data_IF_219437084688
#
_entry.id   IF_219437084688
#
_cell.length_a   1.000
_cell.length_b   1.000
_cell.length_c   1.000
_cell.angle_alpha   90.00
_cell.angle_beta   90.00
_cell.angle_gamma   90.00
#
_symmetry.space_group_name_H-M   'P 1'
#
loop_
_entity.id
_entity.type
_entity.pdbx_description
1 polymer ?
#
# COMPACT_ATOMS: atom_id res chain seq x y z
N UNK A 1 -25.22 -87.41 13.97
CA UNK A 1 -24.40 -88.10 14.75
C UNK A 1 -25.02 -88.20 15.98
N UNK A 2 -25.57 -88.62 16.68
CA UNK A 2 -25.80 -89.01 17.81
C UNK A 2 -25.25 -87.76 18.89
N UNK A 3 -26.19 -87.35 19.80
CA UNK A 3 -27.29 -88.14 21.24
C UNK A 3 -26.52 -87.57 22.51
N UNK A 4 -27.34 -87.30 23.14
CA UNK A 4 -27.74 -88.15 24.47
C UNK A 4 -27.57 -87.14 25.40
N UNK A 5 -28.16 -86.73 25.98
CA UNK A 5 -29.67 -87.04 27.65
C UNK A 5 -28.72 -86.65 28.92
N UNK A 6 -29.54 -86.64 29.57
CA UNK A 6 -30.29 -87.30 30.80
C UNK A 6 -29.53 -86.88 31.72
N UNK A 7 -30.14 -86.18 33.41
CA UNK A 7 -31.72 -86.59 33.67
C UNK A 7 -30.97 -86.19 35.09
N UNK A 8 -32.30 -85.77 35.70
CA UNK A 8 -33.16 -85.97 37.04
C UNK A 8 -32.78 -86.04 38.24
N UNK A 9 -32.76 -85.35 39.42
CA UNK A 9 -33.64 -85.76 40.51
C UNK A 9 -33.64 -84.65 41.45
N UNK A 10 -34.81 -84.21 41.52
CA UNK A 10 -35.86 -84.27 43.05
C UNK A 10 -34.93 -84.53 44.17
N UNK A 11 -35.34 -83.31 44.99
CA UNK A 11 -35.97 -83.43 46.28
C UNK A 11 -36.92 -82.07 47.09
N UNK A 12 -37.72 -82.57 47.75
CA UNK A 12 -38.43 -81.03 48.51
C UNK A 12 -38.27 -81.22 49.79
N UNK A 13 -38.20 -79.80 50.05
CA UNK A 13 -39.05 -80.41 51.70
C UNK A 13 -38.86 -78.80 51.98
N UNK A 14 -39.85 -78.05 52.16
CA UNK A 14 -41.07 -77.61 52.70
C UNK A 14 -40.27 -76.16 54.08
N UNK A 15 -41.28 -75.07 54.16
CA UNK A 15 -41.86 -74.52 55.14
C UNK A 15 -40.42 -73.12 55.67
N UNK A 16 -40.75 -72.21 55.17
CA UNK A 16 -41.46 -70.92 56.08
C UNK A 16 -41.57 -69.75 55.65
N UNK A 17 -42.52 -68.87 55.79
CA UNK A 17 -43.19 -67.69 55.68
C UNK A 17 -42.22 -66.55 56.85
N UNK A 18 -41.73 -65.99 56.59
CA UNK A 18 -42.55 -64.74 57.45
C UNK A 18 -41.80 -63.23 56.45
N UNK A 19 -43.40 -62.77 56.65
CA UNK A 19 -43.22 -61.46 56.57
C UNK A 19 -42.03 -60.68 56.39
N UNK A 20 -41.60 -59.46 55.41
CA UNK A 20 -41.45 -58.16 55.64
C UNK A 20 -41.22 -57.34 54.60
N UNK A 21 -41.94 -56.17 54.62
CA UNK A 21 -41.44 -54.87 54.15
C UNK A 21 -41.18 -54.70 52.64
N UNK A 22 -41.57 -53.99 51.80
CA UNK A 22 -41.72 -53.80 50.97
C UNK A 22 -41.12 -52.27 51.11
N UNK A 23 -39.63 -52.07 50.97
CA UNK A 23 -38.87 -50.93 51.18
C UNK A 23 -38.63 -50.32 49.68
N UNK A 24 -39.86 -49.34 49.57
CA UNK A 24 -40.01 -48.46 48.19
C UNK A 24 -38.51 -47.71 48.05
N UNK A 25 -37.49 -48.28 47.25
CA UNK A 25 -36.24 -47.48 47.36
C UNK A 25 -36.37 -46.74 46.15
N UNK A 26 -36.68 -45.27 46.63
CA UNK A 26 -37.03 -44.28 45.75
C UNK A 26 -35.79 -44.10 44.70
N UNK A 27 -35.73 -44.43 43.54
CA UNK A 27 -34.47 -44.23 43.06
C UNK A 27 -34.85 -43.14 42.30
N UNK A 28 -33.74 -41.67 42.76
CA UNK A 28 -34.05 -40.45 42.75
C UNK A 28 -33.11 -40.26 41.89
N UNK A 29 -33.90 -40.26 40.05
CA UNK A 29 -32.80 -40.15 38.73
C UNK A 29 -32.19 -39.05 38.81
N UNK A 30 -31.34 -38.87 39.24
CA UNK A 30 -30.38 -37.46 38.77
C UNK A 30 -30.41 -37.23 37.37
N UNK A 31 -31.61 -36.12 37.43
CA UNK A 31 -31.39 -35.57 35.84
C UNK A 31 -30.52 -35.15 35.42
N UNK A 32 -29.22 -35.68 35.42
CA UNK A 32 -27.57 -34.98 34.59
C UNK A 32 -28.14 -34.05 33.69
N UNK A 33 -28.62 -32.89 34.41
CA UNK A 33 -28.88 -31.52 33.18
C UNK A 33 -27.55 -31.05 32.58
N UNK A 34 -27.75 -31.08 31.09
CA UNK A 34 -26.87 -30.56 29.80
C UNK A 34 -26.07 -29.64 30.56
N UNK A 35 -24.64 -29.89 30.54
CA UNK A 35 -23.04 -29.20 30.98
C UNK A 35 -23.01 -28.60 30.14
N UNK A 36 -22.88 -27.16 30.55
CA UNK A 36 -22.10 -26.20 29.47
C UNK A 36 -21.58 -25.22 29.57
N UNK A 37 -19.98 -25.28 29.25
CA UNK A 37 -18.86 -24.79 29.92
C UNK A 37 -19.28 -23.69 29.46
N UNK A 38 -19.10 -22.74 30.38
CA UNK A 38 -19.07 -20.91 30.87
C UNK A 38 -17.48 -20.29 31.12
N UNK A 39 -17.58 -18.90 30.41
CA UNK A 39 -16.24 -18.53 30.90
C UNK A 39 -16.49 -16.98 31.49
N UNK A 40 -15.68 -16.75 32.03
CA UNK A 40 -16.26 -15.20 33.13
C UNK A 40 -15.75 -13.89 32.12
N UNK A 41 -16.85 -13.11 32.41
CA UNK A 41 -16.64 -11.62 31.60
C UNK A 41 -15.29 -10.96 32.53
N UNK A 42 -14.18 -10.76 31.85
CA UNK A 42 -13.26 -10.27 32.58
C UNK A 42 -12.81 -8.76 31.77
N UNK A 43 -12.22 -7.93 32.70
CA UNK A 43 -11.80 -6.94 32.06
C UNK A 43 -9.87 -7.20 31.64
N UNK A 44 -9.48 -7.27 30.12
CA UNK A 44 -8.17 -7.65 29.54
C UNK A 44 -8.26 -6.38 29.34
N UNK A 45 -6.76 -6.41 29.61
CA UNK A 45 -5.59 -5.36 28.89
C UNK A 45 -5.74 -5.47 26.99
N UNK A 46 -6.20 -4.94 25.96
CA UNK A 46 -6.44 -4.97 24.75
C UNK A 46 -5.79 -4.34 23.98
N UNK A 47 -4.85 -4.29 22.42
CA UNK A 47 -4.39 -4.07 21.94
C UNK A 47 -5.61 -2.65 21.40
N UNK A 48 -5.43 -1.68 21.81
CA UNK A 48 -6.13 -0.14 21.12
C UNK A 48 -5.56 0.01 20.14
N UNK A 49 -6.28 0.13 18.69
CA UNK A 49 -5.54 0.49 17.62
C UNK A 49 -6.81 0.42 16.31
N UNK A 50 -6.02 0.98 15.26
CA UNK A 50 -6.94 1.55 14.25
C UNK A 50 -6.22 0.34 13.03
N UNK A 51 -6.87 -0.25 12.38
CA UNK A 51 -6.20 -1.15 11.17
C UNK A 51 -7.32 -0.65 9.98
N UNK A 52 -6.13 -0.07 9.31
CA UNK A 52 -7.15 0.74 7.63
C UNK A 52 -6.17 -0.25 6.30
N UNK A 53 -7.34 -0.59 5.32
CA UNK A 53 -6.53 -0.79 4.38
C UNK A 53 -5.59 0.31 3.57
N UNK A 54 -4.52 0.15 2.78
CA UNK A 54 -3.73 0.76 2.15
C UNK A 54 -3.60 0.68 0.83
N UNK A 55 -2.46 0.79 -0.07
CA UNK A 55 -1.84 0.56 -0.72
C UNK A 55 -0.58 0.84 -1.17
N UNK A 56 0.41 0.09 -2.02
CA UNK A 56 1.83 0.17 -2.48
C UNK A 56 1.84 1.17 -3.56
N UNK A 57 2.51 2.36 -3.45
CA UNK A 57 2.69 2.99 -4.50
C UNK A 57 4.47 3.19 -4.23
N UNK A 58 4.78 3.26 -5.53
CA UNK A 58 6.45 3.96 -5.95
C UNK A 58 6.76 5.57 -5.75
N UNK A 59 7.46 6.00 -4.47
CA UNK A 59 7.33 6.97 -4.69
C UNK A 59 8.12 7.83 -5.56
N UNK A 60 8.76 7.53 -6.87
CA UNK A 60 8.71 7.63 -7.94
C UNK A 60 8.52 7.18 -8.78
N UNK A 61 7.56 8.20 -9.51
CA UNK A 61 6.69 7.41 -10.88
C UNK A 61 6.63 9.04 -11.77
N UNK A 62 6.84 8.56 -12.80
CA UNK A 62 6.92 9.82 -13.56
C UNK A 62 6.35 9.63 -15.23
N UNK A 63 4.81 10.55 -15.62
CA UNK A 63 4.69 10.51 -17.11
C UNK A 63 6.01 11.11 -17.89
N UNK A 64 6.45 10.44 -19.13
CA UNK A 64 6.91 10.96 -20.27
C UNK A 64 5.98 11.58 -21.00
N UNK A 65 6.41 13.09 -21.20
CA UNK A 65 5.41 13.44 -22.05
C UNK A 65 6.24 13.90 -23.58
N UNK A 66 5.95 13.82 -24.75
CA UNK A 66 6.68 14.18 -25.80
C UNK A 66 6.76 15.92 -25.64
N UNK A 67 8.42 16.29 -26.14
CA UNK A 67 8.27 17.73 -26.13
C UNK A 67 9.02 18.25 -27.73
N UNK A 68 8.53 17.54 -28.17
CA UNK A 68 8.87 17.95 -30.02
C UNK A 68 7.38 17.21 -30.43
N UNK A 69 7.00 18.18 -31.68
CA UNK A 69 6.02 17.67 -32.61
C UNK A 69 6.42 16.81 -33.60
N UNK A 70 5.46 15.89 -33.83
CA UNK A 70 5.85 15.23 -35.02
C UNK A 70 5.75 13.93 -35.34
N UNK A 71 5.42 12.91 -36.00
CA UNK A 71 5.19 11.39 -36.10
C UNK A 71 5.92 10.71 -35.46
N UNK A 72 5.38 9.92 -34.34
CA UNK A 72 6.35 9.03 -33.67
C UNK A 72 6.77 7.67 -34.41
N UNK A 73 8.14 7.75 -34.61
CA UNK A 73 9.21 6.77 -35.81
C UNK A 73 9.27 5.34 -35.20
N UNK A 74 9.23 5.37 -33.89
CA UNK A 74 9.49 3.93 -33.34
C UNK A 74 9.40 4.16 -31.78
N UNK A 75 8.84 2.99 -31.36
CA UNK A 75 8.35 2.66 -29.63
C UNK A 75 9.26 1.53 -29.53
N UNK A 76 10.25 1.37 -28.78
CA UNK A 76 11.32 0.41 -28.49
C UNK A 76 11.05 -0.23 -26.94
N UNK A 77 9.94 0.31 -26.14
CA UNK A 77 9.81 -0.48 -24.87
C UNK A 77 8.18 -0.65 -25.02
N UNK A 78 7.97 -1.55 -23.98
CA UNK A 78 6.60 -2.11 -23.77
C UNK A 78 6.17 -2.41 -22.09
N UNK A 79 5.03 -2.09 -22.04
CA UNK A 79 4.59 -2.13 -20.46
C UNK A 79 5.17 -3.34 -19.80
N UNK A 80 5.83 -3.25 -18.80
CA UNK A 80 6.37 -4.25 -17.77
C UNK A 80 8.05 -4.21 -18.30
N UNK A 81 8.64 -3.45 -19.20
CA UNK A 81 10.05 -3.72 -19.49
C UNK A 81 10.84 -3.12 -18.17
N UNK A 82 11.98 -3.58 -18.13
CA UNK A 82 12.96 -3.00 -17.06
C UNK A 82 13.98 -1.79 -18.41
N UNK A 83 14.02 -0.66 -17.67
CA UNK A 83 14.86 0.63 -18.69
C UNK A 83 16.17 1.03 -17.21
N UNK A 84 16.80 1.77 -18.15
CA UNK A 84 17.78 2.11 -17.68
C UNK A 84 17.90 3.73 -18.05
N UNK A 85 18.56 4.38 -16.73
CA UNK A 85 18.79 6.04 -17.44
C UNK A 85 19.46 6.57 -18.62
N UNK A 86 19.02 7.07 -19.09
CA UNK A 86 19.63 7.76 -21.07
C UNK A 86 18.95 6.75 -21.77
N UNK A 87 18.53 5.09 -21.45
CA UNK A 87 17.80 3.95 -22.63
C UNK A 87 16.98 5.10 -23.51
N UNK A 88 17.61 4.88 -24.45
CA UNK A 88 15.99 5.38 -25.99
C UNK A 88 14.82 4.35 -25.73
N UNK A 89 13.99 5.16 -25.60
CA UNK A 89 12.25 4.64 -25.29
C UNK A 89 11.53 4.79 -26.70
N UNK A 90 11.91 5.76 -26.92
CA UNK A 90 11.11 6.25 -28.59
C UNK A 90 11.57 7.18 -29.18
N UNK A 91 11.25 7.44 -30.87
CA UNK A 91 11.67 8.36 -31.52
C UNK A 91 10.83 9.13 -32.01
N UNK A 92 10.94 10.68 -32.37
CA UNK A 92 9.57 11.43 -32.90
C UNK A 92 10.47 11.52 -34.43
N UNK A 93 9.67 11.51 -35.54
CA UNK A 93 10.60 11.73 -37.09
C UNK A 93 11.17 12.95 -36.76
N UNK A 94 12.32 12.97 -36.72
CA UNK A 94 13.51 14.66 -36.54
C UNK A 94 14.10 15.05 -38.15
N UNK A 95 13.33 14.85 -39.29
CA UNK A 95 13.36 15.45 -40.12
C UNK A 95 14.13 16.85 -40.47
N UNK A 96 12.79 17.28 -39.63
CA UNK A 96 12.81 18.88 -39.75
C UNK A 96 13.54 19.59 -39.32
N UNK A 97 13.54 18.88 -37.97
CA UNK A 97 15.01 19.67 -36.55
C UNK A 97 16.12 18.96 -37.26
N UNK A 98 16.45 17.79 -37.88
CA UNK A 98 17.84 18.09 -38.46
C UNK A 98 18.06 19.32 -39.62
N UNK A 99 16.86 19.58 -40.05
CA UNK A 99 17.05 20.55 -41.65
C UNK A 99 17.57 21.76 -40.49
N UNK A 100 16.69 21.80 -39.47
CA UNK A 100 16.74 23.20 -38.70
C UNK A 100 18.34 23.32 -38.22
N UNK A 101 18.85 22.23 -37.72
CA UNK A 101 20.66 21.77 -37.28
C UNK A 101 21.87 22.66 -38.37
N UNK A 102 21.12 21.94 -39.97
CA UNK A 102 21.81 21.73 -40.44
C UNK A 102 22.27 23.61 -41.04
N UNK A 103 20.69 23.83 -40.83
CA UNK A 103 20.74 25.84 -41.08
C UNK A 103 21.29 26.60 -40.41
N UNK A 104 21.08 26.39 -39.00
CA UNK A 104 21.89 26.73 -38.05
C UNK A 104 23.58 27.02 -37.83
N UNK A 105 24.01 25.67 -38.13
CA UNK A 105 24.99 25.07 -38.57
C UNK A 105 25.96 25.94 -39.37
N UNK A 106 25.15 25.98 -40.73
CA UNK A 106 25.50 26.51 -41.99
C UNK A 106 26.06 28.33 -41.05
N UNK A 107 24.88 28.93 -40.80
CA UNK A 107 25.04 29.94 -39.80
C UNK A 107 25.86 30.52 -39.37
N UNK A 108 26.24 29.34 -38.70
CA UNK A 108 27.21 29.47 -37.09
C UNK A 108 28.68 29.86 -37.97
N UNK A 109 28.71 28.77 -39.20
CA UNK A 109 30.25 28.69 -39.80
C UNK A 109 30.18 30.05 -40.94
N UNK A 110 29.46 30.94 -41.35
CA UNK A 110 29.04 32.42 -41.90
C UNK A 110 29.93 33.13 -40.60
N UNK A 111 29.42 33.29 -39.40
CA UNK A 111 29.46 34.11 -38.66
C UNK A 111 31.33 34.20 -38.19
N UNK A 112 31.28 32.60 -37.83
CA UNK A 112 32.83 32.42 -37.51
C UNK A 112 33.80 33.06 -38.64
N UNK A 113 33.09 32.96 -40.07
CA UNK A 113 34.24 33.43 -41.08
C UNK A 113 34.34 35.57 -41.09
N UNK A 114 33.16 35.61 -40.84
CA UNK A 114 32.94 37.06 -40.76
C UNK A 114 33.80 37.75 -39.22
N UNK A 115 33.92 36.97 -38.30
CA UNK A 115 34.62 37.00 -37.17
C UNK A 115 35.93 37.18 -37.81
N UNK A 116 36.61 35.80 -37.79
CA UNK A 116 37.96 35.97 -38.88
C UNK A 116 38.07 36.83 -39.50
N UNK A 117 37.87 37.21 -40.71
CA UNK A 117 37.97 38.29 -41.07
C UNK A 117 37.93 39.74 -40.61
N UNK A 118 37.34 39.75 -39.61
CA UNK A 118 37.04 41.48 -39.07
C UNK A 118 38.00 41.39 -37.89
N UNK A 119 38.94 39.87 -37.29
CA UNK A 119 39.81 39.80 -36.92
C UNK A 119 41.40 40.16 -37.39
N UNK A 120 41.32 39.92 -38.70
CA UNK A 120 42.39 39.72 -39.39
C UNK A 120 42.42 41.65 -39.91
N UNK A 121 41.52 41.99 -40.30
CA UNK A 121 40.93 43.42 -40.43
C UNK A 121 41.57 44.80 -39.35
N UNK A 122 41.24 44.32 -38.02
CA UNK A 122 41.76 44.92 -36.79
C UNK A 122 43.14 44.68 -36.41
N UNK A 123 43.49 43.60 -36.69
CA UNK A 123 44.75 43.36 -36.55
C UNK A 123 46.17 43.92 -37.34
N UNK A 124 45.37 44.07 -38.77
CA UNK A 124 46.55 44.75 -39.83
C UNK A 124 46.55 46.05 -39.61
N UNK A 125 45.20 46.84 -39.07
CA UNK A 125 45.07 48.09 -38.69
C UNK A 125 45.65 49.07 -37.86
N UNK A 126 46.08 47.85 -36.75
CA UNK A 126 46.22 48.28 -35.64
C UNK A 126 48.39 47.86 -35.68
N UNK A 127 48.81 47.00 -36.73
CA UNK A 127 49.86 47.47 -36.60
C UNK A 127 50.29 48.30 -37.42
N UNK A 128 49.36 49.11 -38.38
CA UNK A 128 49.44 50.13 -39.66
C UNK A 128 49.54 51.60 -38.78
N UNK A 129 48.48 51.64 -37.77
CA UNK A 129 48.35 52.98 -36.74
C UNK A 129 49.46 52.77 -35.96
N UNK A 130 50.27 51.95 -35.34
CA UNK A 130 51.69 51.65 -34.79
C UNK A 130 53.11 52.18 -35.44
N UNK A 131 52.82 52.29 -36.80
CA UNK A 131 53.63 52.70 -37.66
C UNK A 131 53.08 53.98 -38.50
N UNK A 132 52.58 54.86 -37.68
CA UNK A 132 51.48 55.96 -38.22
C UNK A 132 50.89 56.28 -39.92
N UNK A 133 50.95 55.09 -40.15
CA UNK A 133 49.80 55.22 -41.54
C UNK A 133 48.29 55.17 -41.28
N UNK A 134 48.07 54.84 -40.42
CA UNK A 134 46.41 55.50 -40.00
C UNK A 134 46.10 55.62 -38.88
N UNK A 135 45.00 56.39 -39.03
CA UNK A 135 44.17 57.50 -37.70
C UNK A 135 44.20 56.88 -36.85
N UNK A 136 44.03 56.79 -35.56
CA UNK A 136 43.53 56.28 -34.22
C UNK A 136 41.86 55.83 -34.55
N UNK A 137 41.22 56.88 -35.30
CA UNK A 137 39.84 56.45 -35.97
C UNK A 137 39.47 55.31 -36.86
N UNK A 138 40.36 55.33 -37.85
CA UNK A 138 40.33 53.99 -38.44
C UNK A 138 40.53 52.99 -37.32
N UNK A 139 41.32 52.43 -36.12
CA UNK A 139 41.92 51.61 -35.52
C UNK A 139 40.36 51.38 -34.84
N UNK A 140 39.76 52.37 -34.30
CA UNK A 140 38.70 51.95 -33.46
C UNK A 140 37.16 52.05 -34.24
N UNK A 141 36.92 52.32 -35.75
CA UNK A 141 36.59 51.38 -36.42
C UNK A 141 36.44 50.08 -36.60
N UNK A 142 37.81 49.38 -36.88
CA UNK A 142 38.12 47.93 -37.03
C UNK A 142 37.71 47.60 -35.40
N UNK A 143 38.08 47.60 -35.00
CA UNK A 143 37.72 47.68 -33.64
C UNK A 143 36.15 47.47 -33.77
N UNK A 144 35.34 48.26 -33.56
CA UNK A 144 33.87 47.98 -33.60
C UNK A 144 33.17 47.31 -34.15
N UNK A 145 34.06 47.01 -35.29
CA UNK A 145 33.61 45.88 -36.79
C UNK A 145 34.09 44.56 -36.04
N UNK A 146 35.21 44.65 -35.21
CA UNK A 146 35.59 42.81 -34.71
C UNK A 146 34.56 42.65 -33.33
N UNK A 147 34.07 43.83 -32.79
CA UNK A 147 32.79 43.57 -31.25
C UNK A 147 31.56 43.24 -32.42
N UNK A 148 31.52 44.21 -33.50
CA UNK A 148 30.26 43.24 -33.97
C UNK A 148 29.91 42.30 -34.93
N UNK A 149 31.26 41.45 -34.86
CA UNK A 149 31.68 40.37 -35.87
C UNK A 149 31.74 39.44 -34.49
N UNK A 150 32.17 39.46 -33.26
CA UNK A 150 31.95 38.84 -32.04
C UNK A 150 30.54 38.23 -31.54
N UNK A 151 29.50 39.55 -31.56
CA UNK A 151 28.15 39.47 -30.96
C UNK A 151 27.65 38.58 -32.07
N UNK A 152 27.89 39.07 -33.70
CA UNK A 152 26.96 37.87 -34.63
C UNK A 152 27.34 36.39 -34.61
N UNK A 153 28.78 35.79 -34.18
CA UNK A 153 29.10 34.81 -34.00
C UNK A 153 28.63 34.24 -32.66
N UNK A 154 28.15 35.03 -31.23
CA UNK A 154 27.86 34.76 -30.23
C UNK A 154 26.12 34.15 -30.48
N UNK A 155 25.49 34.96 -30.98
CA UNK A 155 24.19 34.88 -31.80
C UNK A 155 23.87 33.68 -32.40
N UNK A 156 24.87 33.53 -33.68
CA UNK A 156 24.97 32.35 -34.62
C UNK A 156 24.54 31.10 -33.32
N UNK A 157 25.96 30.84 -32.62
CA UNK A 157 26.21 29.85 -31.51
C UNK A 157 24.65 29.64 -30.85
N UNK A 158 24.31 30.60 -30.38
CA UNK A 158 23.15 30.31 -29.43
C UNK A 158 22.24 29.58 -30.28
N UNK A 159 21.71 30.28 -31.59
CA UNK A 159 20.85 29.20 -32.50
C UNK A 159 21.27 28.02 -32.73
N UNK A 160 22.67 27.68 -32.91
CA UNK A 160 22.91 26.53 -33.18
C UNK A 160 22.55 25.33 -32.15
N UNK A 161 22.53 25.96 -30.68
CA UNK A 161 22.40 25.45 -29.59
C UNK A 161 20.94 24.83 -29.26
N UNK A 162 20.41 26.05 -29.98
CA UNK A 162 18.75 25.70 -29.95
C UNK A 162 18.54 24.77 -30.93
N UNK A 163 18.76 24.79 -31.93
CA UNK A 163 18.26 23.68 -32.58
C UNK A 163 18.79 22.20 -32.62
N UNK A 164 19.94 22.30 -32.21
CA UNK A 164 20.62 21.20 -31.56
C UNK A 164 19.44 20.65 -30.35
N UNK A 165 19.19 21.74 -29.14
CA UNK A 165 18.08 21.10 -28.35
C UNK A 165 17.22 20.81 -29.10
N UNK A 166 16.39 21.58 -29.57
CA UNK A 166 15.36 20.95 -30.41
C UNK A 166 15.08 19.56 -31.21
N UNK A 167 16.15 19.29 -31.65
CA UNK A 167 16.23 17.86 -32.22
C UNK A 167 16.37 16.92 -31.17
N UNK A 168 17.29 17.56 -30.05
CA UNK A 168 17.36 16.78 -28.58
C UNK A 168 16.13 15.73 -28.36
N UNK A 169 15.05 16.57 -28.46
CA UNK A 169 13.82 16.46 -27.50
C UNK A 169 12.93 15.18 -29.11
N UNK A 170 13.82 15.44 -30.01
CA UNK A 170 13.15 14.09 -30.90
C UNK A 170 13.21 12.34 -30.44
N UNK A 171 14.23 12.22 -29.16
CA UNK A 171 14.77 11.56 -28.72
C UNK A 171 14.17 11.32 -27.46
N UNK A 172 13.20 10.88 -27.08
CA UNK A 172 12.55 10.82 -25.98
C UNK A 172 13.04 9.51 -25.30
N UNK A 173 13.80 9.25 -24.04
CA UNK A 173 14.81 8.45 -23.09
C UNK A 173 14.38 8.62 -21.50
N UNK A 174 14.76 7.50 -20.99
CA UNK A 174 14.67 7.37 -19.76
C UNK A 174 15.22 8.25 -18.52
N UNK A 175 14.47 9.21 -17.87
CA UNK A 175 15.28 10.11 -16.70
C UNK A 175 15.97 9.41 -15.42
N UNK A 176 15.67 7.84 -15.67
CA UNK A 176 16.38 7.26 -14.21
C UNK A 176 16.02 5.95 -14.34
N UNK A 177 16.67 4.93 -14.04
CA UNK A 177 16.54 3.57 -13.82
C UNK A 177 14.93 3.17 -13.15
N UNK A 178 14.27 2.07 -13.89
CA UNK A 178 12.89 1.76 -13.31
C UNK A 178 12.20 0.79 -14.25
N UNK A 179 10.78 0.63 -14.31
CA UNK A 179 9.90 -0.26 -15.28
C UNK A 179 8.95 0.69 -15.54
N UNK A 180 8.81 0.52 -16.96
CA UNK A 180 7.15 0.77 -17.65
C UNK A 180 6.28 0.63 -17.24
N UNK A 181 5.27 0.93 -16.84
CA UNK A 181 4.41 0.75 -16.68
C UNK A 181 3.02 0.74 -17.67
N UNK A 182 2.81 1.44 -18.44
CA UNK A 182 1.88 1.60 -19.40
C UNK A 182 2.62 2.41 -20.30
N UNK A 183 2.17 2.38 -21.44
CA UNK A 183 2.38 2.87 -23.02
C UNK A 183 1.03 3.97 -23.29
N UNK A 184 1.08 5.00 -23.52
CA UNK A 184 0.30 5.68 -24.26
C UNK A 184 0.65 5.80 -25.35
N UNK A 185 1.28 5.56 -26.52
CA UNK A 185 1.28 5.99 -27.51
C UNK A 185 2.30 5.23 -28.46
N UNK A 186 1.64 4.95 -29.57
CA UNK A 186 2.14 3.48 -30.63
C UNK A 186 3.35 4.27 -31.63
N UNK A 187 3.60 3.35 -32.66
CA UNK A 187 4.60 4.11 -33.46
C UNK A 187 3.83 4.58 -34.90
N UNK A 188 3.77 5.72 -35.33
CA UNK A 188 2.96 5.68 -35.95
C UNK A 188 1.91 7.11 -35.63
N UNK A 189 1.80 7.28 -34.56
CA UNK A 189 0.98 8.38 -33.42
C UNK A 189 1.52 9.43 -33.98
N UNK A 190 0.48 10.35 -34.24
CA UNK A 190 0.84 12.21 -33.36
C UNK A 190 1.70 12.57 -32.34
N UNK A 191 2.88 12.67 -32.14
CA UNK A 191 3.83 13.39 -31.03
C UNK A 191 3.12 14.98 -30.82
N UNK A 192 2.83 15.69 -29.80
CA UNK A 192 2.78 16.89 -29.74
C UNK A 192 3.11 17.29 -28.08
N UNK A 193 3.76 18.51 -28.23
CA UNK A 193 4.20 18.97 -27.21
C UNK A 193 3.16 18.47 -25.43
N UNK A 194 3.66 17.77 -24.58
CA UNK A 194 2.59 17.42 -23.30
C UNK A 194 1.99 16.43 -23.52
N UNK A 195 1.66 15.98 -25.12
CA UNK A 195 1.40 14.36 -25.01
C UNK A 195 1.76 13.26 -24.51
N UNK A 196 1.20 12.36 -23.54
CA UNK A 196 2.10 11.47 -22.44
C UNK A 196 3.00 10.49 -23.52
N UNK A 197 3.62 9.74 -23.04
CA UNK A 197 4.10 8.63 -24.22
C UNK A 197 3.97 7.43 -23.80
N UNK A 198 4.91 7.68 -22.43
CA UNK A 198 4.69 6.44 -21.33
C UNK A 198 4.68 7.27 -19.94
N UNK A 199 4.45 5.90 -19.37
CA UNK A 199 4.46 6.01 -17.48
C UNK A 199 5.15 5.45 -16.92
N UNK A 200 6.44 5.10 -16.47
CA UNK A 200 7.30 4.49 -15.60
C UNK A 200 7.49 5.22 -13.79
N UNK A 201 8.35 4.17 -13.25
CA UNK A 201 8.28 4.18 -12.00
C UNK A 201 9.79 3.69 -11.64
N UNK A 202 10.65 4.11 -10.66
CA UNK A 202 11.73 3.32 -10.30
C UNK A 202 10.70 2.26 -8.58
N UNK A 203 11.78 1.37 -8.94
CA UNK A 203 11.35 0.18 -8.41
C UNK A 203 11.55 0.48 -7.00
N UNK A 204 12.57 1.26 -6.35
CA UNK A 204 12.62 1.51 -4.54
C UNK A 204 13.22 3.51 -5.00
N UNK A 205 12.85 4.17 -3.59
CA UNK A 205 11.95 3.40 -3.07
C UNK A 205 10.36 3.18 -3.02
N UNK A 206 9.89 2.38 -2.44
CA UNK A 206 8.38 2.06 -2.46
C UNK A 206 7.78 2.77 -0.68
N UNK A 207 6.52 3.10 -0.92
CA UNK A 207 5.52 3.55 0.05
C UNK A 207 4.39 2.87 0.23
N UNK A 208 3.64 2.79 1.64
CA UNK A 208 2.16 2.28 1.53
C UNK A 208 1.52 3.70 2.14
N UNK A 209 0.67 3.86 0.95
CA UNK A 209 -0.21 4.97 1.67
C UNK A 209 -1.68 4.69 1.63
N UNK A 210 -2.00 5.06 2.41
CA UNK A 210 -3.57 4.82 3.66
C UNK A 210 -3.98 6.05 3.87
N UNK A 211 -5.47 5.86 3.79
CA UNK A 211 -6.38 7.08 3.62
C UNK A 211 -7.15 6.77 5.33
N UNK A 212 -6.63 7.82 6.26
CA UNK A 212 -6.93 7.75 7.52
C UNK A 212 -8.19 8.80 7.78
N UNK A 213 -9.19 8.75 8.11
CA UNK A 213 -10.39 9.52 8.56
C UNK A 213 -10.18 10.47 9.55
N UNK A 214 -10.31 11.49 8.90
CA UNK A 214 -10.11 12.49 9.40
C UNK A 214 -10.41 12.78 11.19
N UNK A 215 -11.93 11.90 11.70
CA UNK A 215 -12.54 11.38 13.04
C UNK A 215 -11.22 10.92 13.58
N UNK A 216 -10.43 10.55 13.27
CA UNK A 216 -9.90 8.63 13.88
C UNK A 216 -8.24 9.41 13.65
N UNK A 217 -7.96 10.66 12.75
CA UNK A 217 -7.17 10.97 12.59
C UNK A 217 -5.58 11.30 14.35
N UNK A 218 -6.46 11.98 15.03
CA UNK A 218 -6.01 12.14 16.43
C UNK A 218 -5.10 10.56 16.94
N UNK A 219 -5.94 9.66 17.04
CA UNK A 219 -6.00 7.99 17.20
C UNK A 219 -4.60 7.63 16.50
N UNK A 220 -4.23 7.87 15.33
CA UNK A 220 -3.59 6.86 14.41
C UNK A 220 -1.96 8.05 14.99
N UNK A 221 -1.99 8.96 14.84
CA UNK A 221 -0.83 10.27 15.44
C UNK A 221 -0.66 9.50 17.33
N UNK A 222 -1.38 9.78 17.65
CA UNK A 222 -1.30 9.37 18.99
C UNK A 222 -0.55 7.70 19.33
N UNK A 223 -0.87 7.10 18.33
CA UNK A 223 -0.29 5.42 18.20
C UNK A 223 1.43 5.73 18.53
N UNK A 224 1.63 4.74 19.58
CA UNK A 224 2.83 4.37 20.26
C UNK A 224 3.92 3.30 18.45
N UNK A 225 2.96 2.60 18.22
CA UNK A 225 3.82 1.96 16.32
C UNK A 225 2.86 1.84 15.57
N UNK A 226 3.26 1.81 14.53
CA UNK A 226 2.91 1.52 13.23
C UNK A 226 3.36 1.03 12.82
N UNK A 227 2.50 -0.12 11.84
CA UNK A 227 2.63 -1.32 11.68
C UNK A 227 2.09 -1.94 9.86
N UNK A 228 2.77 -2.16 9.19
CA UNK A 228 2.28 -2.46 7.54
C UNK A 228 2.33 -4.09 7.38
N UNK A 229 1.20 -4.30 7.20
CA UNK A 229 0.83 -6.03 6.84
C UNK A 229 1.30 -5.87 5.09
N UNK A 230 1.76 -6.62 4.90
CA UNK A 230 2.64 -7.00 3.19
C UNK A 230 2.16 -8.21 2.98
N UNK A 231 1.75 -9.28 1.69
CA UNK A 231 1.94 -10.08 1.43
C UNK A 231 2.72 -10.07 0.52
N UNK A 232 4.09 -11.11 0.58
CA UNK A 232 4.86 -11.14 -0.38
C UNK A 232 4.23 -12.12 -1.75
N UNK A 233 4.92 -11.86 -2.70
CA UNK A 233 4.99 -12.71 -4.05
C UNK A 233 4.52 -14.38 -3.55
N UNK A 234 5.07 -14.90 -2.55
CA UNK A 234 4.41 -16.46 -2.45
C UNK A 234 3.20 -16.45 -1.37
N UNK A 235 2.81 -15.35 -1.32
CA UNK A 235 1.35 -15.20 -0.57
C UNK A 235 1.65 -15.30 1.05
N UNK A 236 2.75 -15.26 1.53
CA UNK A 236 3.08 -14.88 2.87
C UNK A 236 2.85 -13.47 3.50
N UNK A 237 1.68 -13.18 4.58
CA UNK A 237 1.65 -12.29 5.40
C UNK A 237 2.85 -11.78 6.14
N UNK A 238 3.28 -10.52 6.12
CA UNK A 238 4.28 -10.36 6.99
C UNK A 238 4.19 -9.11 7.57
N UNK A 239 4.04 -8.75 8.57
CA UNK A 239 3.89 -7.35 9.24
C UNK A 239 5.43 -6.59 9.34
N UNK A 240 5.77 -5.45 9.05
CA UNK A 240 6.56 -5.05 8.96
C UNK A 240 6.73 -3.50 9.73
N UNK A 241 7.77 -2.31 10.09
CA UNK A 241 7.59 -1.53 10.26
C UNK A 241 8.40 -0.66 9.42
N UNK A 242 7.20 0.36 9.16
CA UNK A 242 7.57 1.73 8.34
C UNK A 242 8.93 1.95 8.47
N UNK A 243 9.80 2.46 8.16
CA UNK A 243 11.09 3.50 8.17
C UNK A 243 11.04 4.46 8.30
N UNK A 244 10.07 5.53 7.89
CA UNK A 244 9.34 6.73 7.92
C UNK A 244 8.02 7.16 7.64
N UNK A 245 7.13 7.79 8.74
CA UNK A 245 5.72 7.79 8.09
C UNK A 245 5.66 9.86 8.44
N UNK A 246 5.33 9.86 6.80
CA UNK A 246 4.83 11.19 6.86
C UNK A 246 2.91 11.20 6.97
N UNK A 247 2.42 12.96 6.70
CA UNK A 247 1.52 12.94 6.84
C UNK A 247 0.89 14.24 5.49
N UNK A 248 0.23 14.21 4.85
CA UNK A 248 -0.06 14.98 3.87
C UNK A 248 -1.08 15.84 4.87
N UNK A 249 -0.41 17.37 5.12
CA UNK A 249 -1.33 17.89 5.70
C UNK A 249 -2.42 18.84 5.37
N UNK A 250 -3.23 17.95 4.28
CA UNK A 250 -4.63 18.06 3.89
C UNK A 250 -5.52 17.29 3.81
N UNK A 251 -6.62 17.48 4.11
CA UNK A 251 -7.81 16.49 4.11
C UNK A 251 -8.68 16.65 2.08
N UNK A 252 -8.76 15.03 2.11
CA UNK A 252 -9.44 15.12 0.70
C UNK A 252 -11.39 15.64 1.23
N UNK A 253 -12.04 16.62 0.80
CA UNK A 253 -12.83 17.23 0.73
C UNK A 253 -14.04 16.18 0.47
N UNK A 254 -13.75 15.36 -0.37
CA UNK A 254 -14.67 14.17 -0.52
C UNK A 254 -15.29 13.17 0.42
N UNK A 255 -14.01 12.54 0.49
CA UNK A 255 -13.67 11.11 1.21
C UNK A 255 -13.97 11.65 2.93
N UNK A 256 -13.02 12.74 2.78
CA UNK A 256 -12.95 13.51 4.01
C UNK A 256 -11.57 12.74 5.18
N UNK A 257 -11.00 12.49 4.37
CA UNK A 257 -9.20 11.44 4.62
C UNK A 257 -8.22 12.33 4.24
N UNK A 258 -7.07 11.90 5.58
CA UNK A 258 -6.18 12.40 5.54
C UNK A 258 -5.13 11.43 4.93
N UNK A 259 -4.01 11.40 3.95
CA UNK A 259 -3.41 10.96 2.91
C UNK A 259 -2.07 11.06 4.11
N UNK A 260 -1.96 9.32 4.39
CA UNK A 260 -0.39 9.00 5.43
C UNK A 260 0.12 8.34 4.47
N UNK A 261 1.81 8.86 4.17
CA UNK A 261 2.46 7.35 3.86
C UNK A 261 3.59 6.97 4.72
N UNK A 262 4.09 5.72 4.28
CA UNK A 262 4.64 4.99 5.25
C UNK A 262 5.85 4.36 3.95
N UNK A 263 7.08 4.72 4.19
CA UNK A 263 8.04 4.30 3.35
C UNK A 263 8.66 3.05 3.63
N UNK A 264 8.61 2.14 3.31
CA UNK A 264 9.69 0.71 3.52
C UNK A 264 11.04 0.91 3.18
N UNK A 265 11.22 -0.51 3.60
CA UNK A 265 12.81 -0.16 3.92
C UNK A 265 13.13 -1.22 2.55
N UNK A 266 14.31 -0.60 1.99
CA UNK A 266 14.49 -1.59 0.44
C UNK A 266 14.42 -2.63 0.20
N UNK A 267 14.98 -3.67 1.67
CA UNK A 267 14.76 -5.17 1.83
C UNK A 267 13.45 -5.47 1.75
N UNK A 268 12.41 -4.84 2.53
CA UNK A 268 11.04 -5.40 2.38
C UNK A 268 10.29 -4.91 0.99
N UNK A 269 10.91 -3.97 0.33
CA UNK A 269 10.16 -3.56 -0.64
C UNK A 269 10.41 -4.51 -1.90
N UNK A 270 11.72 -5.20 -2.23
CA UNK A 270 12.03 -6.20 -3.33
C UNK A 270 10.79 -6.72 -3.53
N UNK A 271 9.98 -7.42 -3.20
CA UNK A 271 9.39 -8.48 -3.24
C UNK A 271 7.76 -8.09 -3.43
N UNK A 272 7.60 -6.91 -3.23
CA UNK A 272 6.42 -6.27 -3.40
C UNK A 272 5.66 -5.48 -4.09
N UNK A 273 4.80 -4.86 -5.04
CA UNK A 273 4.62 -4.46 -6.41
C UNK A 273 3.60 -3.58 -6.18
N UNK A 274 3.92 -1.94 -6.80
CA UNK A 274 2.89 -1.58 -6.88
C UNK A 274 1.88 -1.72 -7.22
N UNK A 275 0.48 -1.03 -6.48
CA UNK A 275 -0.86 -1.04 -6.90
C UNK A 275 -1.10 -2.32 -5.67
N UNK A 276 -0.21 -3.25 -5.13
CA UNK A 276 -0.40 -4.70 -4.20
C UNK A 276 -1.61 -3.35 -2.97
N UNK A 277 -2.54 -4.22 -2.56
CA UNK A 277 -3.43 -3.76 -1.35
C UNK A 277 -2.14 -4.24 -0.05
N UNK A 278 -2.33 -3.26 0.86
CA UNK A 278 -1.58 -3.51 2.38
C UNK A 278 -2.73 -2.73 3.64
N UNK A 279 -2.24 -3.23 4.63
CA UNK A 279 -3.21 -3.21 5.80
C UNK A 279 -2.02 -2.54 6.54
N UNK A 280 -2.85 -1.21 7.27
CA UNK A 280 -1.79 -0.83 8.34
C UNK A 280 -2.90 -0.85 9.52
N UNK A 281 -1.57 -1.48 10.42
CA UNK A 281 -2.10 -1.11 12.23
C UNK A 281 -1.62 0.34 12.83
N UNK A 282 -2.33 0.82 13.63
CA UNK A 282 -2.05 2.20 14.22
C UNK A 282 -2.29 1.39 15.63
N UNK A 283 -1.20 1.49 16.45
CA UNK A 283 -1.08 0.53 17.66
C UNK A 283 -0.99 1.58 18.34
N UNK A 284 -2.09 2.36 19.40
CA UNK A 284 -2.34 3.06 20.53
C UNK A 284 -1.94 2.75 21.73
N UNK A 285 -1.44 1.85 22.02
CA UNK A 285 -1.35 1.35 23.61
C UNK A 285 -2.12 0.01 23.46
N UNK A 286 -2.47 -0.12 25.15
CA UNK A 286 -3.69 -1.29 25.50
C UNK A 286 -4.62 -0.39 26.36
N UNK A 287 -5.75 -0.76 26.61
CA UNK A 287 -6.75 -0.79 27.18
C UNK A 287 -7.62 -1.76 28.00
N UNK A 288 -8.14 -1.78 29.27
CA UNK A 288 -8.84 -2.64 29.59
C UNK A 288 -10.49 -2.30 29.46
N UNK A 289 -10.30 -3.67 28.73
CA UNK A 289 -11.77 -3.60 27.49
C UNK A 289 -12.03 -5.88 28.45
N UNK A 290 -13.56 -4.85 28.41
CA UNK A 290 -14.86 -6.35 28.53
C UNK A 290 -14.54 -7.29 27.19
N UNK A 291 -14.15 -7.98 27.73
CA UNK A 291 -13.72 -9.33 26.66
C UNK A 291 -14.36 -10.81 26.56
N UNK A 292 -15.27 -11.67 26.04
CA UNK A 292 -15.73 -12.57 26.14
C UNK A 292 -15.51 -13.26 24.70
N UNK A 293 -15.12 -14.43 24.87
CA UNK A 293 -14.66 -15.27 23.76
C UNK A 293 -15.77 -15.49 22.69
N UNK A 294 -15.16 -15.38 21.37
CA UNK A 294 -16.04 -15.51 19.84
C UNK A 294 -16.88 -16.43 20.41
N UNK A 295 -17.14 -17.41 20.39
CA UNK A 295 -17.78 -18.44 21.06
C UNK A 295 -18.74 -18.69 21.74
N UNK A 296 -18.88 -17.39 22.76
CA UNK A 296 -19.96 -17.40 23.17
C UNK A 296 -21.30 -16.05 22.58
N UNK A 297 -20.71 -15.69 21.65
CA UNK A 297 -21.52 -14.85 20.87
C UNK A 297 -22.82 -15.23 19.93
N UNK A 298 -23.84 -15.66 20.60
CA UNK A 298 -25.31 -15.75 19.20
C UNK A 298 -25.62 -14.41 18.23
N UNK A 299 -25.17 -14.99 17.24
CA UNK A 299 -26.10 -13.87 16.07
C UNK A 299 -27.45 -14.89 15.85
N UNK A 300 -28.52 -14.17 15.97
CA UNK A 300 -29.44 -14.39 15.29
C UNK A 300 -30.52 -13.45 14.67
N UNK A 301 -30.39 -13.19 12.87
CA UNK A 301 -30.31 -11.85 11.79
C UNK A 301 -30.27 -10.93 12.79
N UNK A 302 -30.76 -9.70 13.34
CA UNK A 302 -30.58 -8.52 13.63
C UNK A 302 -30.02 -8.52 15.35
N UNK A 303 -29.98 -9.83 15.86
CA UNK A 303 -30.08 -9.93 17.56
C UNK A 303 -28.25 -10.33 17.42
N UNK A 304 -27.60 -9.44 18.48
CA UNK A 304 -26.14 -9.97 19.29
C UNK A 304 -27.00 -10.32 20.30
N UNK A 305 -26.66 -11.77 20.75
CA UNK A 305 -26.78 -11.67 22.54
C UNK A 305 -25.78 -13.25 22.88
N UNK A 306 -25.69 -12.95 24.27
CA UNK A 306 -24.86 -13.80 24.90
C UNK A 306 -26.10 -15.07 26.30
N UNK A 307 -26.10 -15.55 26.27
CA UNK A 307 -26.43 -16.11 27.54
C UNK A 307 -25.67 -16.73 28.87
N UNK A 308 -26.44 -15.56 29.84
CA UNK A 308 -25.33 -15.55 30.97
C UNK A 308 -26.35 -16.41 31.92
N UNK A 309 -25.34 -16.59 32.83
CA UNK A 309 -25.78 -18.09 34.09
C UNK A 309 -27.07 -17.18 34.80
N UNK A 310 -27.61 -17.70 35.42
CA UNK A 310 -28.71 -17.00 36.35
C UNK A 310 -29.23 -18.25 37.42
N UNK A 311 -29.49 -17.74 38.79
CA UNK A 311 -30.22 -18.51 39.57
C UNK A 311 -30.62 -19.81 38.97
N UNK A 312 -31.95 -19.51 37.81
CA UNK A 312 -32.73 -20.40 37.15
C UNK A 312 -31.73 -21.03 36.10
N UNK A 313 -31.13 -20.98 35.51
CA UNK A 313 -30.15 -21.60 34.34
C UNK A 313 -29.48 -20.43 33.59
N UNK A 314 -29.43 -20.61 32.73
CA UNK A 314 -29.12 -19.23 31.74
C UNK A 314 -30.36 -18.32 30.76
N UNK A 315 -29.71 -16.90 30.79
CA UNK A 315 -31.06 -16.21 30.42
C UNK A 315 -30.37 -15.67 29.51
N UNK A 316 -31.23 -15.43 28.26
CA UNK A 316 -30.57 -14.40 26.92
C UNK A 316 -30.36 -12.71 26.98
N UNK A 317 -29.61 -12.77 26.95
CA UNK A 317 -29.05 -10.88 27.49
C UNK A 317 -28.80 -10.91 25.87
N UNK A 318 -28.99 -9.62 25.45
CA UNK A 318 -28.75 -8.68 23.92
C UNK A 318 -27.16 -7.77 24.64
N UNK A 319 -26.09 -8.19 23.87
CA UNK A 319 -25.21 -7.25 24.00
C UNK A 319 -25.16 -6.47 22.66
N UNK A 320 -23.98 -5.02 22.79
CA UNK A 320 -23.49 -4.62 21.73
C UNK A 320 -21.92 -5.05 21.92
N UNK A 321 -21.37 -5.50 20.71
CA UNK A 321 -19.98 -5.36 20.53
C UNK A 321 -19.56 -4.98 19.52
N UNK A 322 -17.81 -4.49 20.55
CA UNK A 322 -17.10 -3.87 19.69
C UNK A 322 -15.91 -4.49 18.63
N UNK A 323 -15.01 -3.87 19.12
CA UNK A 323 -13.54 -4.67 18.12
C UNK A 323 -13.53 -6.26 18.45
N UNK A 324 -12.97 -6.88 17.42
CA UNK A 324 -12.75 -8.24 17.38
C UNK A 324 -11.08 -8.12 17.69
N UNK A 325 -10.64 -8.62 18.52
CA UNK A 325 -9.02 -8.68 18.75
C UNK A 325 -8.60 -9.87 18.73
N UNK A 326 -9.27 -10.88 18.38
CA UNK A 326 -9.30 -11.67 17.51
C UNK A 326 -8.78 -13.07 18.77
N UNK A 327 -8.03 -14.01 19.17
CA UNK A 327 -7.07 -14.83 20.40
C UNK A 327 -7.49 -14.19 21.88
N UNK A 328 -7.81 -12.70 21.85
CA UNK A 328 -8.02 -12.33 22.74
C UNK A 328 -9.51 -12.14 23.70
N UNK A 329 -10.51 -12.35 22.45
CA UNK A 329 -11.78 -12.21 22.14
C UNK A 329 -12.31 -11.36 21.54
N UNK A 330 -13.63 -11.17 21.87
CA UNK A 330 -14.62 -10.02 21.38
C UNK A 330 -14.89 -8.68 22.76
N UNK A 331 -14.61 -7.74 22.18
CA UNK A 331 -14.74 -6.56 23.45
C UNK A 331 -16.57 -6.41 23.44
N UNK A 332 -16.99 -6.59 24.77
CA UNK A 332 -18.48 -6.04 24.59
C UNK A 332 -18.64 -4.34 25.22
N UNK A 333 -19.10 -3.37 24.22
CA UNK A 333 -19.45 -2.40 24.35
C UNK A 333 -20.77 -1.65 25.81
N UNK A 334 -21.48 -2.53 25.95
CA UNK A 334 -22.89 -2.39 26.58
C UNK A 334 -23.24 -4.55 26.65
N UNK A 335 -24.09 -4.07 27.80
CA UNK A 335 -25.05 -5.43 27.72
C UNK A 335 -24.43 -6.67 29.28
N UNK A 336 -23.14 -6.39 29.45
CA UNK A 336 -22.39 -7.45 30.62
C UNK A 336 -21.96 -6.12 31.57
N UNK A 337 -21.56 -7.25 32.66
CA UNK A 337 -20.99 -6.40 33.46
C UNK A 337 -19.85 -7.78 34.20
N UNK A 338 -19.01 -6.89 34.50
CA UNK A 338 -17.38 -7.53 34.78
C UNK A 338 -17.79 -9.06 35.63
N UNK A 339 -17.33 -10.05 35.98
CA UNK A 339 -17.75 -11.01 36.68
C UNK A 339 -19.11 -11.90 36.50
N UNK A 340 -19.79 -11.51 35.02
CA UNK A 340 -20.77 -11.65 34.52
C UNK A 340 -20.46 -13.71 33.65
N UNK A 341 -21.24 -14.78 34.16
CA UNK A 341 -20.59 -15.65 33.43
C UNK A 341 -21.26 -16.35 31.95
N UNK A 342 -20.84 -16.15 31.38
CA UNK A 342 -21.46 -16.28 29.50
C UNK A 342 -21.15 -18.05 29.16
N UNK A 343 -22.23 -18.15 28.76
CA UNK A 343 -22.00 -19.81 27.88
C UNK A 343 -20.79 -19.43 26.74
N UNK A 344 -20.45 -20.94 26.30
CA UNK A 344 -19.26 -20.53 25.58
C UNK A 344 -20.08 -21.62 24.50
N UNK A 345 -21.43 -22.60 24.69
CA UNK A 345 -22.10 -22.71 23.59
C UNK A 345 -23.46 -22.63 23.68
N UNK A 346 -24.00 -21.10 23.21
CA UNK A 346 -24.96 -20.76 22.77
C UNK A 346 -26.42 -21.77 22.67
N UNK A 347 -26.02 -22.70 21.74
CA UNK A 347 -26.82 -23.79 21.17
C UNK A 347 -27.27 -24.79 22.38
N UNK A 348 -26.32 -25.48 23.05
CA UNK A 348 -26.50 -26.06 24.81
C UNK A 348 -27.09 -25.30 25.60
N UNK A 349 -27.04 -23.60 25.78
CA UNK A 349 -27.55 -23.02 26.36
C UNK A 349 -28.99 -22.96 26.08
N UNK A 350 -29.78 -22.72 25.17
CA UNK A 350 -30.61 -22.96 24.89
C UNK A 350 -31.60 -24.32 25.26
N UNK A 351 -31.05 -25.00 25.37
CA UNK A 351 -31.72 -26.38 25.88
C UNK A 351 -32.37 -26.61 27.19
N UNK A 352 -33.76 -27.38 27.34
CA UNK A 352 -34.06 -27.00 29.09
C UNK A 352 -33.50 -27.90 29.50
N UNK A 353 -33.17 -27.73 30.72
CA UNK A 353 -31.99 -28.11 32.06
C UNK A 353 -30.86 -27.97 31.68
N UNK A 354 -30.58 -26.81 30.89
CA UNK A 354 -29.20 -27.08 30.54
C UNK A 354 -28.42 -26.24 32.15
N UNK A 355 -27.50 -26.19 32.65
CA UNK A 355 -26.50 -25.59 33.68
C UNK A 355 -25.26 -25.76 33.41
N UNK A 356 -25.09 -24.43 33.94
CA UNK A 356 -23.59 -23.98 34.20
C UNK A 356 -22.51 -25.03 34.39
N UNK A 357 -21.63 -25.57 33.67
CA UNK A 357 -20.42 -26.82 33.94
C UNK A 357 -19.74 -25.70 34.97
N UNK A 358 -19.69 -26.95 36.69
CA UNK A 358 -18.79 -26.62 37.65
C UNK A 358 -17.46 -26.47 37.53
N UNK A 359 -16.97 -25.38 36.79
CA UNK A 359 -15.52 -25.54 37.15
C UNK A 359 -14.57 -26.08 38.36
N UNK A 360 -14.17 -27.59 37.85
CA UNK A 360 -12.97 -27.52 39.01
C UNK A 360 -12.05 -26.83 39.19
N UNK A 361 -11.83 -26.70 40.39
CA UNK A 361 -10.78 -25.74 40.77
C UNK A 361 -9.36 -26.17 40.96
#
# INVERSE_FOLDING_TARGET
>A
MRSRSSAIFFNATRRAVPWLGVMFMSVATAQSGIQVPVAAVQLKAVGTGLELDGFVQPVKQSTISAQASGRIATVLIKAGDKVRSGQLLATIDDREAQTGVQSSQAQMAQAQAALRNAQAQFDRTRDLQSKGFVSAAALDTAQSQLKGAQAGRDQASAGARQSALAQGFTRVVAPYDGWVLQAHAEAGDLAVPGKPLLTMYAPLPIRVVVQVPVSRATMARAAGSTQVLLQDSAGAAKWIQPVSLSVVPTADPVSQTIEWRLELSAEDSKNVLPGQQARVRFSAGQADRLVIPESAVLRRGELTAVYVVSAKGFTLKAVRLGANHGADGVEIVAGLRPGDQVALDPVKATLAGAQAATTGK
#
